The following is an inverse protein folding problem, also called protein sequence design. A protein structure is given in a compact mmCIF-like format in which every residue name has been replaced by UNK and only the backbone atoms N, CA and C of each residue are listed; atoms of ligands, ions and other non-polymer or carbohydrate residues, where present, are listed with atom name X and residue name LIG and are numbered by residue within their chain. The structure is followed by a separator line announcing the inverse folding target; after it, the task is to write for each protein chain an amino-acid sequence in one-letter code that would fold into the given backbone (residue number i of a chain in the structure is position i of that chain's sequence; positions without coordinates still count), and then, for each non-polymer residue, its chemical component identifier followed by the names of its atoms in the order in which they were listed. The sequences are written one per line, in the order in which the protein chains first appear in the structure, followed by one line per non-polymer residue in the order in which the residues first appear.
data_IF_075142935568
#
_entry.id   IF_075142935568
#
_cell.length_a   1.000
_cell.length_b   1.000
_cell.length_c   1.000
_cell.angle_alpha   90.00
_cell.angle_beta   90.00
_cell.angle_gamma   90.00
#
_symmetry.space_group_name_H-M   'P 1'
#
loop_
_entity.id
_entity.type
_entity.pdbx_description
1 polymer ?
#
# COMPACT_ATOMS: atom_id res chain seq x y z
N UNK A 1 -67.21 -3.65 -24.39
CA UNK A 1 -68.04 -4.42 -23.70
C UNK A 1 -67.66 -5.83 -23.26
N UNK A 2 -66.94 -6.89 -24.21
CA UNK A 2 -66.88 -7.86 -24.35
C UNK A 2 -65.23 -8.24 -24.50
N UNK A 3 -63.90 -7.49 -24.39
CA UNK A 3 -62.72 -8.00 -24.15
C UNK A 3 -61.99 -7.23 -23.43
N UNK A 4 -62.92 -6.75 -22.19
CA UNK A 4 -62.03 -6.59 -20.67
C UNK A 4 -62.04 -7.34 -19.56
N UNK A 5 -63.47 -8.79 -19.81
CA UNK A 5 -63.70 -9.41 -18.84
C UNK A 5 -62.68 -10.71 -18.69
N UNK A 6 -62.13 -10.89 -19.96
CA UNK A 6 -61.02 -12.15 -19.84
C UNK A 6 -59.61 -12.01 -19.15
N UNK A 7 -59.23 -10.79 -18.62
CA UNK A 7 -57.94 -10.51 -18.02
C UNK A 7 -58.04 -10.23 -16.48
N UNK A 8 -59.13 -10.48 -16.24
CA UNK A 8 -59.12 -10.98 -14.47
C UNK A 8 -59.61 -12.20 -14.02
N UNK A 9 -59.80 -13.45 -14.57
CA UNK A 9 -59.81 -14.50 -14.27
C UNK A 9 -58.59 -15.56 -14.21
N UNK A 10 -57.49 -14.57 -14.45
CA UNK A 10 -55.97 -15.87 -14.45
C UNK A 10 -55.13 -14.89 -13.23
N UNK A 11 -55.62 -14.10 -12.30
CA UNK A 11 -54.47 -13.31 -11.38
C UNK A 11 -55.36 -14.38 -9.79
N UNK A 12 -55.66 -15.08 -10.45
CA UNK A 12 -56.47 -16.45 -8.72
C UNK A 12 -56.20 -17.55 -8.51
N UNK A 13 -55.61 -17.92 -9.68
CA UNK A 13 -55.53 -19.59 -9.49
C UNK A 13 -53.61 -20.19 -9.11
N UNK A 14 -53.15 -19.08 -8.18
CA UNK A 14 -51.96 -19.55 -7.62
C UNK A 14 -51.35 -19.23 -6.18
N UNK A 15 -52.22 -19.45 -5.90
CA UNK A 15 -52.08 -18.97 -3.60
C UNK A 15 -53.08 -20.56 -3.64
N UNK A 16 -52.25 -20.99 -3.31
CA UNK A 16 -52.08 -22.32 -2.26
C UNK A 16 -51.23 -23.58 -2.90
N UNK A 17 -49.97 -23.74 -2.27
CA UNK A 17 -49.28 -24.71 -2.12
C UNK A 17 -47.95 -24.50 -0.99
N UNK A 18 -48.06 -24.84 0.58
CA UNK A 18 -46.73 -25.11 0.74
C UNK A 18 -45.70 -24.59 0.49
N UNK A 19 -45.76 -23.89 2.56
CA UNK A 19 -44.79 -23.42 2.98
C UNK A 19 -43.48 -24.83 3.09
N UNK A 20 -42.03 -24.54 3.28
CA UNK A 20 -41.05 -24.83 3.43
C UNK A 20 -39.93 -24.06 3.32
N UNK A 21 -39.64 -23.07 4.86
CA UNK A 21 -38.99 -22.30 4.83
C UNK A 21 -37.26 -22.61 4.45
N UNK A 22 -36.84 -22.18 3.81
CA UNK A 22 -35.68 -22.17 3.70
C UNK A 22 -34.57 -20.82 3.60
N UNK A 23 -34.38 -20.88 4.66
CA UNK A 23 -33.56 -19.47 4.56
C UNK A 23 -32.33 -19.54 3.58
N UNK A 24 -32.51 -18.90 2.46
CA UNK A 24 -31.60 -18.01 1.75
C UNK A 24 -30.64 -17.27 2.42
N UNK A 25 -29.71 -17.78 2.68
CA UNK A 25 -28.86 -17.18 3.67
C UNK A 25 -27.96 -16.27 2.54
N UNK A 26 -27.77 -14.56 2.29
CA UNK A 26 -27.58 -13.98 1.38
C UNK A 26 -26.15 -14.45 1.93
N UNK A 27 -25.50 -15.39 1.01
CA UNK A 27 -23.80 -15.42 1.01
C UNK A 27 -23.54 -14.71 0.39
N UNK A 28 -23.10 -13.37 0.98
CA UNK A 28 -22.01 -12.32 -0.07
C UNK A 28 -20.88 -13.05 -0.11
N UNK A 29 -20.72 -13.98 -0.87
CA UNK A 29 -19.48 -14.73 -1.91
C UNK A 29 -18.61 -13.51 -2.32
N UNK A 30 -18.24 -12.35 -1.53
CA UNK A 30 -17.06 -12.08 -2.39
C UNK A 30 -15.96 -12.72 -2.16
N UNK A 31 -15.71 -13.08 -3.16
CA UNK A 31 -14.46 -13.87 -3.80
C UNK A 31 -13.63 -12.66 -3.38
N UNK A 32 -12.60 -13.22 -2.87
CA UNK A 32 -11.36 -11.48 -2.81
C UNK A 32 -11.13 -11.13 -3.60
N UNK A 33 -11.24 -9.98 -4.45
CA UNK A 33 -10.77 -9.96 -5.45
C UNK A 33 -9.35 -9.60 -5.84
N UNK A 34 -8.72 -10.43 -6.42
CA UNK A 34 -7.38 -10.72 -6.70
C UNK A 34 -6.60 -11.08 -5.10
N UNK A 35 -5.94 -11.89 -5.13
CA UNK A 35 -4.56 -11.85 -4.14
C UNK A 35 -3.69 -10.71 -3.98
N UNK A 36 -3.91 -10.22 -2.82
CA UNK A 36 -3.47 -8.61 -2.61
C UNK A 36 -2.30 -9.07 -3.00
N UNK A 37 -1.19 -10.22 -3.21
CA UNK A 37 0.17 -10.13 -3.56
C UNK A 37 0.51 -10.44 -4.73
N UNK A 38 -0.35 -10.64 -5.20
CA UNK A 38 -0.01 -11.26 -7.20
C UNK A 38 0.72 -10.14 -7.44
N UNK A 39 1.61 -10.45 -8.52
CA UNK A 39 3.27 -10.11 -8.38
C UNK A 39 3.09 -10.57 -10.39
N UNK A 40 1.89 -11.16 -11.16
CA UNK A 40 2.56 -11.58 -12.26
C UNK A 40 0.98 -11.89 -12.92
N UNK A 41 1.38 -11.25 -14.29
CA UNK A 41 -0.01 -11.53 -15.01
C UNK A 41 0.62 -11.57 -16.09
N UNK A 42 -0.62 -12.26 -17.21
CA UNK A 42 -0.41 -12.08 -19.01
C UNK A 42 -1.33 -11.81 -19.35
N UNK A 43 -1.52 -11.61 -20.65
CA UNK A 43 -2.47 -11.28 -21.48
C UNK A 43 -2.71 -10.14 -21.91
N UNK A 44 -4.01 -9.57 -23.20
CA UNK A 44 -3.99 -8.88 -24.18
C UNK A 44 -4.14 -7.29 -23.64
N UNK A 45 -3.43 -6.23 -23.68
CA UNK A 45 -4.08 -5.30 -23.77
C UNK A 45 -4.36 -3.88 -24.79
N UNK A 46 -4.39 -3.15 -25.08
CA UNK A 46 -4.56 -2.07 -26.08
C UNK A 46 -3.92 -0.93 -26.02
N UNK A 47 -2.58 -0.70 -26.86
CA UNK A 47 -1.09 0.14 -26.36
C UNK A 47 -1.54 1.51 -27.64
N UNK A 48 -1.69 2.51 -27.17
CA UNK A 48 -1.41 3.42 -27.74
C UNK A 48 0.39 4.37 -27.67
N UNK A 49 0.34 5.37 -28.91
CA UNK A 49 1.64 5.60 -28.75
C UNK A 49 1.21 7.02 -28.68
N UNK A 50 1.84 8.13 -28.01
CA UNK A 50 1.80 9.25 -27.87
C UNK A 50 1.72 10.59 -29.66
N UNK A 51 1.98 9.56 -30.45
CA UNK A 51 2.39 9.87 -31.89
C UNK A 51 0.70 10.43 -32.61
N UNK A 52 0.39 11.80 -32.74
CA UNK A 52 -1.03 12.26 -33.05
C UNK A 52 -1.59 11.84 -33.87
N UNK A 53 -1.17 10.48 -34.39
CA UNK A 53 -2.02 9.92 -35.71
C UNK A 53 -1.88 8.00 -35.61
N UNK A 54 -1.50 7.44 -34.58
CA UNK A 54 -1.12 6.04 -34.21
C UNK A 54 -2.59 5.13 -33.41
N UNK A 55 -3.17 4.53 -34.36
CA UNK A 55 -3.84 3.48 -34.11
C UNK A 55 -3.63 2.75 -32.24
N UNK A 56 -4.76 2.86 -31.75
CA UNK A 56 -4.61 1.57 -30.66
C UNK A 56 -3.77 -0.04 -31.70
N UNK A 57 -3.04 -0.43 -30.95
CA UNK A 57 -2.90 -1.64 -31.36
C UNK A 57 -2.53 -2.53 -30.19
N UNK A 58 -3.66 -3.77 -30.04
CA UNK A 58 -3.29 -4.85 -29.61
C UNK A 58 -2.59 -5.73 -29.26
N UNK A 59 -1.76 -5.66 -28.26
CA UNK A 59 -0.69 -6.85 -27.91
C UNK A 59 -0.74 -7.39 -26.63
N UNK A 60 0.10 -8.00 -26.54
CA UNK A 60 0.73 -9.45 -25.42
C UNK A 60 1.14 -8.91 -24.61
N UNK A 61 0.92 -8.74 -23.28
CA UNK A 61 1.62 -8.70 -22.30
C UNK A 61 2.18 -9.58 -20.86
N UNK A 62 3.29 -9.74 -20.19
CA UNK A 62 3.72 -10.38 -19.36
C UNK A 62 4.11 -9.84 -18.14
N UNK A 63 3.94 -9.65 -16.86
CA UNK A 63 4.48 -9.49 -15.91
C UNK A 63 5.13 -10.70 -15.36
N UNK A 64 6.24 -10.80 -14.99
CA UNK A 64 6.50 -11.85 -14.25
C UNK A 64 7.90 -11.32 -13.71
N UNK A 65 8.57 -11.87 -12.52
CA UNK A 65 10.16 -11.68 -12.52
C UNK A 65 10.17 -10.17 -12.16
N UNK A 66 9.08 -9.40 -11.51
CA UNK A 66 9.98 -7.86 -11.43
C UNK A 66 9.52 -7.16 -13.07
N UNK A 67 9.81 -7.80 -13.84
CA UNK A 67 9.86 -7.18 -15.18
C UNK A 67 8.42 -7.17 -16.15
N UNK A 68 8.75 -6.06 -16.69
CA UNK A 68 7.33 -6.61 -17.91
C UNK A 68 8.07 -6.41 -19.18
N UNK A 69 6.91 -7.15 -19.84
CA UNK A 69 7.53 -7.67 -21.14
C UNK A 69 6.36 -7.39 -22.59
N UNK A 70 6.74 -6.77 -23.20
CA UNK A 70 5.99 -6.70 -24.85
C UNK A 70 6.00 -7.81 -25.62
N UNK A 71 5.00 -8.43 -26.45
CA UNK A 71 4.95 -9.03 -27.54
C UNK A 71 4.75 -8.78 -28.18
N UNK A 72 4.93 -8.73 -29.89
CA UNK A 72 4.37 -8.76 -30.56
C UNK A 72 3.79 -10.13 -31.18
N UNK A 73 2.55 -10.32 -31.74
CA UNK A 73 1.84 -10.92 -32.63
C UNK A 73 2.15 -10.85 -33.70
N UNK A 74 2.52 -12.41 -34.90
CA UNK A 74 2.92 -12.26 -35.91
C UNK A 74 2.11 -12.82 -36.51
N UNK A 75 0.85 -12.34 -37.27
CA UNK A 75 0.21 -12.76 -38.71
C UNK A 75 0.50 -13.92 -39.59
N UNK A 76 -0.44 -14.80 -39.38
CA UNK A 76 -0.62 -15.80 -40.29
C UNK A 76 -0.21 -17.01 -41.11
N UNK A 77 1.66 -17.29 -40.73
CA UNK A 77 1.67 -18.69 -41.33
C UNK A 77 2.80 -19.41 -40.40
N UNK A 78 2.77 -19.17 -39.47
CA UNK A 78 3.85 -20.21 -37.90
C UNK A 78 3.05 -20.10 -37.08
N UNK A 79 3.23 -20.92 -35.90
CA UNK A 79 2.89 -21.24 -34.90
C UNK A 79 3.23 -20.39 -33.90
N UNK A 80 2.18 -19.93 -32.89
CA UNK A 80 2.02 -18.76 -31.96
C UNK A 80 3.33 -18.95 -31.43
N UNK A 81 4.35 -17.72 -31.90
CA UNK A 81 5.66 -17.47 -31.49
C UNK A 81 5.42 -16.10 -30.49
N UNK A 82 4.94 -16.04 -29.39
CA UNK A 82 5.37 -14.31 -29.04
C UNK A 82 6.95 -13.81 -29.22
N UNK A 83 7.43 -12.71 -30.09
CA UNK A 83 8.47 -12.47 -29.83
C UNK A 83 8.28 -11.34 -29.36
N UNK A 84 9.09 -11.44 -27.66
CA UNK A 84 9.45 -10.03 -27.17
C UNK A 84 10.22 -8.99 -27.68
N UNK A 85 9.61 -7.97 -27.81
CA UNK A 85 10.18 -6.82 -28.68
C UNK A 85 10.38 -5.55 -27.44
N UNK A 86 10.30 -5.73 -26.31
CA UNK A 86 10.63 -4.54 -25.25
C UNK A 86 10.65 -5.37 -24.17
N UNK A 87 11.24 -5.20 -22.61
CA UNK A 87 11.18 -5.76 -21.65
C UNK A 87 11.57 -4.23 -20.77
N UNK A 88 11.09 -3.84 -19.61
CA UNK A 88 11.21 -2.72 -18.82
C UNK A 88 11.38 -3.83 -17.35
N UNK A 89 12.08 -3.19 -16.79
CA UNK A 89 12.51 -3.38 -14.99
C UNK A 89 11.42 -2.40 -14.40
N UNK A 90 10.21 -3.22 -13.75
CA UNK A 90 9.60 -2.56 -12.88
C UNK A 90 9.90 -1.60 -11.98
N UNK A 91 11.14 -1.52 -11.23
CA UNK A 91 11.89 -0.83 -9.97
C UNK A 91 11.66 0.91 -10.57
N UNK A 92 11.91 1.00 -12.35
CA UNK A 92 11.80 2.04 -12.61
C UNK A 92 10.94 2.72 -12.42
N UNK A 93 9.98 1.84 -12.76
CA UNK A 93 8.71 2.25 -13.89
C UNK A 93 7.59 2.93 -12.41
N UNK A 94 6.12 3.42 -12.92
CA UNK A 94 5.51 4.06 -12.08
C UNK A 94 4.01 4.07 -12.92
N UNK A 95 3.05 3.34 -12.29
CA UNK A 95 1.60 3.60 -12.81
C UNK A 95 1.01 4.45 -12.51
N UNK A 96 0.17 5.26 -13.20
CA UNK A 96 -0.87 6.28 -13.17
C UNK A 96 -2.15 5.67 -13.96
N UNK A 97 -3.34 5.81 -13.51
CA UNK A 97 -4.40 6.12 -14.17
C UNK A 97 -4.55 7.40 -15.43
N UNK A 98 -5.37 6.71 -16.95
CA UNK A 98 -5.24 8.17 -17.77
C UNK A 98 -6.19 9.34 -16.99
N UNK A 99 -6.06 10.19 -17.71
CA UNK A 99 -7.14 11.49 -17.41
C UNK A 99 -7.48 11.43 -18.33
N UNK A 100 -8.66 11.98 -18.41
CA UNK A 100 -9.63 12.74 -19.91
C UNK A 100 -8.76 13.58 -20.33
N UNK A 101 -7.43 14.38 -20.27
CA UNK A 101 -6.70 14.97 -20.96
C UNK A 101 -5.78 14.35 -22.09
N UNK A 102 -5.76 12.57 -21.62
CA UNK A 102 -5.09 12.07 -21.84
C UNK A 102 -5.75 11.13 -23.40
N UNK A 103 -7.19 10.58 -23.26
CA UNK A 103 -7.58 9.83 -23.90
C UNK A 103 -9.38 9.94 -23.42
N UNK A 104 -10.11 9.95 -24.34
CA UNK A 104 -11.91 9.74 -23.91
C UNK A 104 -12.03 8.49 -23.89
N UNK A 105 -11.06 7.44 -24.09
CA UNK A 105 -10.97 6.15 -23.88
C UNK A 105 -11.42 5.09 -22.01
N UNK A 106 -12.45 4.48 -21.52
CA UNK A 106 -12.29 4.19 -20.45
C UNK A 106 -10.99 2.94 -20.01
N UNK A 107 -10.88 2.82 -18.85
CA UNK A 107 -10.47 2.12 -18.24
C UNK A 107 -8.62 2.20 -19.02
N UNK A 108 -7.58 3.43 -18.98
CA UNK A 108 -6.67 3.39 -19.74
C UNK A 108 -5.71 3.71 -18.27
N UNK A 109 -4.47 3.28 -18.45
CA UNK A 109 -3.60 3.76 -17.44
C UNK A 109 -2.42 3.64 -18.25
N UNK A 110 -1.33 4.55 -17.81
CA UNK A 110 0.28 4.65 -18.08
C UNK A 110 0.92 3.71 -17.36
N UNK A 111 1.86 2.98 -17.97
CA UNK A 111 3.51 2.55 -17.50
C UNK A 111 4.43 3.37 -17.72
N UNK A 112 5.03 4.08 -16.70
CA UNK A 112 5.78 5.17 -17.04
C UNK A 112 7.64 4.82 -16.96
N UNK A 113 8.44 4.26 -17.56
CA UNK A 113 9.67 4.45 -17.10
C UNK A 113 10.58 5.15 -17.95
N UNK A 114 11.78 5.78 -17.23
CA UNK A 114 12.69 6.59 -17.86
C UNK A 114 12.94 6.79 -19.37
N UNK A 115 12.80 5.57 -19.87
CA UNK A 115 13.42 5.41 -21.31
C UNK A 115 11.72 5.43 -22.25
N UNK A 116 10.63 4.95 -21.57
CA UNK A 116 9.78 4.91 -22.48
C UNK A 116 8.08 4.98 -21.57
N UNK A 117 7.41 5.72 -22.08
CA UNK A 117 5.91 5.23 -21.70
C UNK A 117 4.97 4.77 -22.07
N UNK A 118 4.04 3.92 -21.82
CA UNK A 118 2.69 3.16 -22.33
C UNK A 118 1.94 4.33 -22.28
N UNK A 119 0.57 4.05 -22.78
CA UNK A 119 -1.12 4.20 -22.56
C UNK A 119 -1.18 3.08 -22.97
N UNK A 120 -2.05 2.56 -21.97
CA UNK A 120 -2.87 1.32 -21.94
C UNK A 120 -4.10 1.29 -21.70
N UNK A 121 -5.08 0.21 -22.49
CA UNK A 121 -6.09 0.01 -22.01
C UNK A 121 -6.80 -1.21 -21.67
N UNK A 122 -7.02 -2.08 -21.41
CA UNK A 122 -8.11 -3.02 -20.74
C UNK A 122 -9.52 -3.04 -21.16
N UNK A 123 -9.91 -4.12 -21.14
CA UNK A 123 -11.08 -4.69 -21.66
C UNK A 123 -12.85 -4.13 -20.68
N UNK A 124 -12.08 -3.98 -19.63
CA UNK A 124 -13.06 -4.05 -18.13
C UNK A 124 -12.46 -3.30 -16.96
N UNK A 125 -13.31 -2.80 -16.14
CA UNK A 125 -12.87 -2.47 -15.06
C UNK A 125 -11.97 -3.12 -14.11
N UNK A 126 -12.73 -4.61 -14.49
CA UNK A 126 -12.34 -5.24 -13.39
C UNK A 126 -10.93 -5.60 -13.81
N UNK A 127 -10.51 -6.11 -15.07
CA UNK A 127 -9.39 -6.05 -15.85
C UNK A 127 -7.91 -4.66 -15.61
N UNK A 128 -8.66 -3.61 -15.40
CA UNK A 128 -7.65 -3.22 -15.21
C UNK A 128 -7.36 -2.61 -13.67
N UNK A 129 -8.52 -3.03 -12.46
CA UNK A 129 -7.68 -3.20 -11.79
C UNK A 129 -6.75 -4.16 -11.32
N UNK A 130 -7.05 -5.00 -12.04
CA UNK A 130 -6.40 -6.26 -11.60
C UNK A 130 -4.76 -5.73 -12.42
N UNK A 131 -5.04 -5.47 -13.31
CA UNK A 131 -3.23 -4.96 -14.12
C UNK A 131 -2.48 -3.63 -13.26
N UNK A 132 -3.60 -2.57 -12.47
CA UNK A 132 -2.94 -1.93 -12.11
C UNK A 132 -2.37 -2.44 -10.60
N UNK A 133 -3.03 -3.32 -10.47
CA UNK A 133 -2.55 -4.09 -8.76
C UNK A 133 -1.45 -4.59 -9.12
N UNK A 134 -1.72 -5.57 -9.87
CA UNK A 134 -0.30 -6.75 -10.12
C UNK A 134 1.14 -5.75 -10.82
N UNK A 135 1.00 -4.55 -11.16
CA UNK A 135 1.82 -3.88 -11.74
C UNK A 135 2.72 -3.13 -10.24
N UNK A 136 1.39 -2.26 -9.81
CA UNK A 136 2.03 -1.40 -8.34
C UNK A 136 2.59 -2.95 -7.21
N UNK A 137 2.15 -4.02 -7.27
CA UNK A 137 2.64 -5.03 -6.25
C UNK A 137 4.04 -5.19 -7.12
N UNK A 138 4.23 -5.33 -8.25
CA UNK A 138 5.96 -5.95 -8.89
C UNK A 138 6.49 -4.80 -8.93
N UNK A 139 6.02 -3.24 -9.07
CA UNK A 139 7.07 -2.40 -8.70
C UNK A 139 7.61 -2.02 -7.17
N UNK A 140 6.68 -2.64 -6.11
CA UNK A 140 7.36 -2.22 -4.67
C UNK A 140 7.86 -3.75 -4.43
N UNK A 141 8.05 -4.76 -4.84
CA UNK A 141 8.29 -5.95 -5.02
C UNK A 141 10.20 -5.52 -5.51
N UNK A 142 10.01 -4.67 -6.40
CA UNK A 142 11.13 -4.75 -7.42
C UNK A 142 12.08 -4.09 -6.65
N UNK A 143 11.20 -2.85 -5.80
CA UNK A 143 12.00 -1.42 -4.95
C UNK A 143 12.64 -2.33 -4.09
N UNK A 144 12.03 -3.12 -3.34
CA UNK A 144 12.44 -3.98 -1.85
C UNK A 144 13.46 -5.14 -2.41
N UNK A 145 13.48 -5.80 -3.59
CA UNK A 145 14.53 -6.58 -4.15
C UNK A 145 16.15 -5.53 -4.38
N UNK A 146 15.71 -4.47 -4.56
CA UNK A 146 16.78 -3.30 -5.33
C UNK A 146 17.54 -2.57 -4.12
N UNK A 147 16.61 -2.45 -2.89
CA UNK A 147 17.13 -2.16 -1.47
C UNK A 147 18.00 -3.28 -0.76
N UNK A 148 19.70 -2.98 -0.62
CA UNK A 148 20.02 -3.63 -0.01
C UNK A 148 20.04 -4.42 0.87
N UNK A 149 20.45 -5.62 0.42
CA UNK A 149 19.47 -7.15 0.77
C UNK A 149 19.96 -6.55 2.63
N UNK A 150 17.76 -5.94 2.50
CA UNK A 150 17.80 -5.46 3.82
C UNK A 150 15.97 -5.51 3.97
N UNK A 151 15.30 -6.54 4.39
CA UNK A 151 13.94 -7.18 5.08
C UNK A 151 13.25 -7.19 4.38
N UNK A 152 12.70 -8.41 4.02
CA UNK A 152 11.21 -9.11 4.02
C UNK A 152 10.78 -8.72 6.03
N UNK A 153 9.37 -8.68 5.81
CA UNK A 153 8.65 -8.03 6.75
C UNK A 153 9.26 -8.64 7.99
N UNK A 154 9.75 -8.31 9.51
CA UNK A 154 9.75 -8.48 10.70
C UNK A 154 11.12 -9.51 10.66
N UNK A 155 12.22 -9.35 11.00
CA UNK A 155 12.78 -9.45 12.07
C UNK A 155 13.99 -8.83 12.29
N UNK A 156 14.26 -8.23 13.54
CA UNK A 156 15.43 -8.20 14.27
C UNK A 156 16.89 -7.91 14.08
N UNK A 157 16.99 -6.87 12.62
CA UNK A 157 17.90 -6.28 13.14
C UNK A 157 18.07 -4.50 12.53
N UNK A 158 17.68 -3.95 13.57
CA UNK A 158 18.09 -2.71 14.53
C UNK A 158 18.83 -2.63 15.21
N UNK A 159 19.89 -3.13 15.69
CA UNK A 159 20.73 -3.63 16.68
C UNK A 159 20.28 -2.16 17.25
N UNK A 160 21.05 -0.73 16.98
CA UNK A 160 20.70 0.29 17.97
C UNK A 160 19.01 0.68 18.83
N UNK A 161 17.88 0.12 17.88
CA UNK A 161 16.63 0.43 18.61
C UNK A 161 16.89 -1.06 19.30
N UNK A 162 17.19 -2.11 19.17
CA UNK A 162 16.65 -3.20 20.12
C UNK A 162 17.66 -3.23 21.33
N UNK A 163 18.65 -2.40 21.35
CA UNK A 163 19.81 -2.58 22.38
C UNK A 163 19.02 -1.26 23.46
N UNK A 164 18.47 -0.45 22.99
CA UNK A 164 18.17 0.83 23.84
C UNK A 164 16.57 0.45 24.10
N UNK A 165 15.82 -0.22 23.56
CA UNK A 165 14.54 -1.13 23.76
C UNK A 165 14.40 -2.08 24.90
N UNK A 166 15.63 -2.99 24.78
CA UNK A 166 16.02 -3.89 25.83
C UNK A 166 16.54 -2.99 27.28
N UNK A 167 16.98 -2.43 27.35
CA UNK A 167 17.41 -1.85 28.16
C UNK A 167 16.30 -1.11 29.67
N UNK A 168 14.89 -0.92 29.20
CA UNK A 168 14.00 -0.75 29.97
C UNK A 168 13.01 -1.00 28.77
N UNK A 169 12.25 -1.79 29.91
CA UNK A 169 10.02 -1.71 29.49
C UNK A 169 9.80 -0.64 28.54
N UNK A 170 10.21 0.29 29.53
CA UNK A 170 9.17 1.73 28.94
C UNK A 170 9.37 2.26 27.67
N UNK A 171 10.95 2.06 26.97
CA UNK A 171 11.32 2.37 25.74
C UNK A 171 10.60 1.48 24.69
N UNK A 172 9.46 0.23 25.08
CA UNK A 172 8.21 0.20 23.64
C UNK A 172 7.46 1.00 23.53
N UNK A 173 7.42 2.49 24.24
CA UNK A 173 6.14 3.11 24.04
C UNK A 173 6.74 4.38 23.93
N UNK A 174 6.43 5.14 23.22
CA UNK A 174 6.41 6.57 23.10
C UNK A 174 6.38 7.33 24.40
N UNK A 175 7.17 8.16 25.18
CA UNK A 175 6.92 9.19 25.89
C UNK A 175 5.59 10.03 26.01
N UNK A 176 5.68 10.35 24.80
CA UNK A 176 4.67 11.84 25.15
C UNK A 176 3.06 11.02 24.99
N UNK A 177 3.10 10.44 24.11
CA UNK A 177 1.71 9.46 23.47
C UNK A 177 1.30 8.08 23.98
N UNK A 178 2.45 7.41 24.51
CA UNK A 178 2.40 5.87 24.63
C UNK A 178 2.54 4.74 23.11
N UNK A 179 1.98 5.62 22.26
CA UNK A 179 2.35 4.79 21.08
C UNK A 179 3.06 3.59 20.91
N UNK A 180 2.48 2.43 20.73
CA UNK A 180 3.78 1.08 20.64
C UNK A 180 4.88 1.64 19.91
N UNK A 181 6.18 0.90 20.51
CA UNK A 181 7.29 0.76 19.64
C UNK A 181 8.49 1.71 18.62
N UNK A 182 8.67 3.16 19.39
CA UNK A 182 9.03 4.30 18.92
C UNK A 182 10.52 3.97 18.68
N UNK A 183 10.45 4.79 17.57
CA UNK A 183 11.92 4.73 16.45
C UNK A 183 12.43 5.94 16.45
N UNK A 184 12.56 6.55 17.00
CA UNK A 184 12.63 7.97 16.81
C UNK A 184 13.01 8.48 18.44
N UNK A 185 14.19 9.54 18.95
CA UNK A 185 14.57 9.89 19.93
C UNK A 185 15.13 11.51 20.03
N UNK A 186 14.65 11.72 20.96
CA UNK A 186 15.47 13.15 21.56
C UNK A 186 16.42 12.95 22.49
N UNK A 187 17.48 12.92 21.51
CA UNK A 187 18.97 12.69 21.99
C UNK A 187 19.43 13.74 23.49
N UNK A 188 19.22 14.74 23.62
CA UNK A 188 19.58 15.51 24.48
C UNK A 188 18.11 15.60 25.84
N UNK A 189 17.19 14.85 25.51
CA UNK A 189 16.41 14.75 26.41
C UNK A 189 16.39 13.17 26.93
N UNK A 190 17.25 12.20 26.50
CA UNK A 190 17.36 10.83 26.43
C UNK A 190 16.44 10.03 26.63
N UNK A 191 15.52 10.33 25.42
CA UNK A 191 13.54 10.12 25.14
C UNK A 191 13.41 9.21 24.16
N UNK A 192 12.61 8.23 23.79
CA UNK A 192 12.13 7.36 22.80
C UNK A 192 10.73 7.96 22.27
N UNK A 193 10.70 8.83 21.53
CA UNK A 193 9.30 8.99 20.45
C UNK A 193 8.88 8.46 19.50
N UNK A 194 7.61 8.52 18.67
CA UNK A 194 6.76 8.22 17.63
C UNK A 194 6.97 8.43 16.57
N UNK A 195 6.90 8.22 15.51
CA UNK A 195 7.15 8.87 13.88
C UNK A 195 6.43 10.81 14.33
N UNK A 196 5.48 10.70 14.74
CA UNK A 196 4.55 11.76 14.84
C UNK A 196 4.52 13.04 15.76
N UNK A 197 5.21 11.86 16.75
CA UNK A 197 5.49 13.18 18.32
C UNK A 197 7.56 13.75 17.58
N UNK A 198 8.04 12.56 16.97
CA UNK A 198 9.19 13.52 16.49
C UNK A 198 9.05 14.40 15.54
N UNK A 199 7.86 14.53 14.63
CA UNK A 199 7.71 15.89 13.78
C UNK A 199 7.21 16.91 14.50
N UNK A 200 6.38 16.57 16.22
CA UNK A 200 6.50 17.88 16.44
C UNK A 200 7.90 18.13 17.55
N UNK A 201 8.27 17.33 17.89
CA UNK A 201 9.86 17.73 18.35
C UNK A 201 10.71 19.00 17.60
N UNK A 202 10.74 18.32 16.24
CA UNK A 202 11.26 19.11 15.00
C UNK A 202 10.83 20.38 14.96
N UNK A 203 9.32 20.57 15.29
CA UNK A 203 8.91 22.39 14.92
C UNK A 203 9.24 23.05 16.47
N UNK A 204 10.34 22.61 17.31
CA UNK A 204 10.47 23.11 18.02
C UNK A 204 11.77 23.65 17.78
N UNK A 205 12.29 23.25 17.06
CA UNK A 205 13.72 23.72 16.70
C UNK A 205 15.09 22.58 17.43
N UNK A 206 16.21 22.70 16.77
CA UNK A 206 17.59 21.60 16.99
C UNK A 206 17.87 22.34 18.50
N UNK A 207 17.97 23.62 18.87
CA UNK A 207 18.62 23.99 20.06
C UNK A 207 17.80 23.48 21.05
N UNK A 208 16.39 23.08 21.17
CA UNK A 208 15.69 22.53 21.73
C UNK A 208 15.43 21.75 22.01
N UNK A 209 15.13 20.71 20.79
CA UNK A 209 15.07 19.11 20.43
C UNK A 209 16.10 18.74 19.69
N UNK A 210 16.80 17.42 20.18
CA UNK A 210 17.92 16.96 19.29
C UNK A 210 17.34 15.73 18.65
N UNK A 211 16.72 15.70 17.46
CA UNK A 211 15.37 14.63 17.19
C UNK A 211 17.08 13.63 16.19
N UNK A 212 16.77 12.37 16.69
CA UNK A 212 17.37 11.69 15.16
C UNK A 212 16.52 10.28 15.34
N UNK A 213 16.27 9.40 14.04
CA UNK A 213 16.13 8.39 13.93
C UNK A 213 16.77 7.13 14.11
N UNK A 214 16.15 6.31 15.10
CA UNK A 214 17.21 4.65 15.26
C UNK A 214 17.15 3.81 14.33
N UNK A 215 16.45 4.29 13.17
CA UNK A 215 16.25 2.88 11.94
C UNK A 215 16.80 3.83 11.09
N UNK A 216 17.01 4.61 11.03
CA UNK A 216 17.38 5.75 9.38
C UNK A 216 18.85 6.53 10.02
N UNK A 217 19.23 6.83 11.05
CA UNK A 217 20.63 7.50 11.64
C UNK A 217 21.11 6.57 12.02
N UNK A 218 22.76 6.38 11.94
CA UNK A 218 23.85 5.82 12.87
C UNK A 218 23.92 6.96 13.82
N UNK A 219 23.79 6.61 15.05
CA UNK A 219 24.22 7.23 16.22
C UNK A 219 25.74 6.93 16.74
N UNK A 220 26.27 7.36 17.53
CA UNK A 220 27.75 7.28 18.19
C UNK A 220 27.61 6.28 19.27
N UNK A 221 28.64 5.75 19.25
CA UNK A 221 27.97 5.23 21.08
C UNK A 221 28.58 5.50 22.37
N UNK A 222 28.53 7.25 22.42
CA UNK A 222 28.50 8.20 23.44
C UNK A 222 26.92 8.11 23.68
N UNK A 223 26.32 8.41 22.44
CA UNK A 223 25.27 9.03 22.44
C UNK A 223 24.19 7.50 22.78
N UNK A 224 24.46 6.30 21.93
CA UNK A 224 23.83 5.31 22.69
C UNK A 224 23.86 4.78 24.01
N UNK A 225 24.92 5.02 24.59
CA UNK A 225 24.76 4.68 26.03
C UNK A 225 24.09 5.94 26.86
N UNK A 226 23.87 6.99 26.67
CA UNK A 226 23.40 7.92 27.59
C UNK A 226 21.76 7.37 27.28
N UNK A 227 21.42 7.29 25.56
CA UNK A 227 19.81 6.53 25.73
C UNK A 227 19.95 5.36 26.40
N UNK A 228 20.47 4.55 26.73
CA UNK A 228 20.43 3.27 27.58
C UNK A 228 20.51 3.53 29.08
N UNK A 229 21.46 4.29 29.61
CA UNK A 229 21.33 5.17 30.77
C UNK A 229 19.43 6.20 31.21
N UNK A 230 19.39 6.97 30.08
CA UNK A 230 17.92 7.42 30.61
C UNK A 230 16.96 6.16 30.21
N UNK A 231 16.21 6.96 28.85
CA UNK A 231 15.48 6.23 28.58
C UNK A 231 14.31 6.51 29.37
N UNK A 232 12.79 6.05 28.67
CA UNK A 232 11.73 6.82 28.93
C UNK A 232 11.00 6.47 30.59
N UNK A 233 11.25 5.97 31.22
CA UNK A 233 11.59 5.49 32.52
C UNK A 233 11.63 6.92 33.57
N UNK A 234 13.38 7.16 32.85
CA UNK A 234 14.07 7.66 34.29
C UNK A 234 13.25 9.54 33.66
N UNK A 235 13.33 9.43 32.62
CA UNK A 235 12.88 10.86 31.98
C UNK A 235 11.64 11.34 32.70
N UNK A 236 10.50 10.31 32.65
CA UNK A 236 9.39 10.38 33.17
C UNK A 236 9.62 11.10 34.72
N UNK A 237 10.14 10.13 35.39
CA UNK A 237 10.48 10.09 36.79
C UNK A 237 11.54 11.56 36.99
N UNK A 238 11.92 12.02 36.05
CA UNK A 238 12.14 13.64 36.20
C UNK A 238 11.53 14.97 35.83
N UNK A 239 10.67 14.52 34.43
CA UNK A 239 9.91 15.34 33.77
C UNK A 239 8.65 15.35 34.04
N UNK A 240 7.92 14.35 34.23
CA UNK A 240 6.94 14.30 34.86
C UNK A 240 6.61 14.26 36.29
N UNK A 241 7.54 14.20 37.32
CA UNK A 241 7.44 14.00 38.43
C UNK A 241 6.15 14.69 39.12
N UNK A 242 5.76 15.82 39.05
CA UNK A 242 4.80 16.57 39.17
C UNK A 242 3.60 16.35 39.23
N UNK A 243 3.18 15.88 37.52
CA UNK A 243 2.05 15.74 36.56
C UNK A 243 1.19 14.98 37.56
N UNK A 244 1.04 13.59 38.16
CA UNK A 244 -0.04 13.05 38.91
C UNK A 244 -1.07 14.08 40.04
N UNK A 245 -0.02 14.58 40.72
CA UNK A 245 -0.60 15.88 41.70
C UNK A 245 -0.87 16.79 41.05
N UNK A 246 -0.40 17.33 39.80
CA UNK A 246 -1.10 18.39 39.35
C UNK A 246 -2.84 18.45 38.70
N UNK A 247 -2.86 17.00 38.61
CA UNK A 247 -4.03 15.70 37.60
C UNK A 247 -5.22 16.07 38.95
N UNK A 248 -4.48 15.68 40.12
CA UNK A 248 -5.16 15.73 41.01
C UNK A 248 -5.82 16.75 42.12
N UNK A 249 -5.15 17.49 42.11
CA UNK A 249 -5.45 18.91 42.45
C UNK A 249 -6.29 19.78 41.09
N UNK A 250 -6.53 19.78 39.93
CA UNK A 250 -7.15 19.53 38.97
C UNK A 250 -8.22 18.55 39.30
N UNK A 251 -8.31 17.44 39.19
CA UNK A 251 -9.98 16.82 39.25
C UNK A 251 -10.65 17.32 40.87
N UNK A 252 -9.80 18.06 41.74
CA UNK A 252 -10.12 18.39 42.94
C UNK A 252 -11.11 20.03 42.94
N UNK A 253 -11.10 20.75 41.58
CA UNK A 253 -11.32 22.30 41.57
C UNK A 253 -12.47 22.20 40.91
#
# INVERSE_FOLDING_TARGET
EKEKEKEQENEKEKEKEGGGGVMIGIAKETTPLVNKDETEIRGYLWKHSKAVVQPWKRRYFVVEDSIFYVHKLHDQNQKERTNRIAALSLSVCTVKPATDDDTDRRFCFHLISPQRTFLLQAESEREFKIWTNVLVNGISKALDSQAPAGKKKQSVDNKQLLRIQAADESNYRCVDCGSPNPTWVSINFGILICIECSGIHRSLGTHISKVRSLTLDKLDEETMLILEQIGNKKANMILEYNLEKELEEKEKE
#
